data_IF_222607517133
#
_entry.id   IF_222607517133
#
_cell.length_a   1.000
_cell.length_b   1.000
_cell.length_c   1.000
_cell.angle_alpha   90.00
_cell.angle_beta   90.00
_cell.angle_gamma   90.00
#
_symmetry.space_group_name_H-M   'P 1'
#
loop_
_entity.id
_entity.type
_entity.pdbx_description
1 polymer ?
#
# COMPACT_ATOMS: atom_id res chain seq x y z
N UNK A 1 14.73 -10.06 -5.84
CA UNK A 1 14.35 -9.10 -4.95
C UNK A 1 12.70 -9.94 -4.98
N UNK A 2 11.68 -8.89 -4.08
CA UNK A 2 10.41 -9.05 -4.11
C UNK A 2 9.97 -8.16 -3.84
N UNK A 3 9.06 -7.80 -4.96
CA UNK A 3 7.99 -6.46 -4.74
C UNK A 3 6.90 -6.58 -3.86
N UNK A 4 6.87 -5.79 -3.42
CA UNK A 4 5.49 -5.27 -2.39
C UNK A 4 4.70 -4.48 -2.66
N UNK A 5 3.25 -4.23 -2.63
CA UNK A 5 2.23 -2.93 -2.79
C UNK A 5 1.05 -3.02 -1.70
N UNK A 6 0.55 -1.77 -1.46
CA UNK A 6 -0.94 -1.88 -1.34
C UNK A 6 -1.77 -2.92 -1.16
N UNK A 7 -2.06 -2.12 -2.90
CA UNK A 7 -2.99 -2.83 -3.38
C UNK A 7 -2.42 -3.43 -5.17
N UNK A 8 -2.48 -4.44 -5.55
CA UNK A 8 -1.96 -4.76 -6.79
C UNK A 8 -2.93 -4.29 -7.53
N UNK A 9 -4.42 -3.54 -7.76
CA UNK A 9 -5.56 -3.17 -8.36
C UNK A 9 -5.04 -1.67 -8.55
N UNK A 10 -4.77 -0.97 -7.27
CA UNK A 10 -4.05 0.34 -7.62
C UNK A 10 -3.24 0.47 -8.21
N UNK A 11 -1.58 -0.37 -7.41
CA UNK A 11 -0.13 -0.26 -8.48
C UNK A 11 0.06 -0.32 -9.61
N UNK A 12 -0.97 -1.15 -10.13
CA UNK A 12 -1.52 -1.92 -11.71
C UNK A 12 -2.25 -1.26 -12.34
N UNK A 13 -2.89 -0.34 -11.99
CA UNK A 13 -3.92 0.64 -12.46
C UNK A 13 -3.22 1.12 -13.56
N UNK A 14 -4.22 1.39 -15.21
CA UNK A 14 -3.72 2.28 -16.11
C UNK A 14 -3.15 4.02 -15.03
N UNK A 15 -2.53 4.70 -16.42
CA UNK A 15 -2.31 6.21 -15.69
C UNK A 15 -3.96 7.04 -16.02
N UNK A 16 -3.65 7.96 -15.00
CA UNK A 16 -2.87 8.34 -14.49
C UNK A 16 -3.05 7.75 -12.60
N UNK A 17 -3.97 6.63 -12.52
CA UNK A 17 -3.96 5.86 -11.26
C UNK A 17 -2.56 5.35 -10.78
N UNK A 18 -2.35 4.28 -11.44
CA UNK A 18 -1.17 3.11 -11.53
C UNK A 18 0.48 3.94 -11.30
N UNK A 19 1.92 3.26 -10.82
CA UNK A 19 2.93 3.43 -10.54
C UNK A 19 3.32 2.98 -11.63
N UNK A 20 4.18 4.36 -12.76
CA UNK A 20 5.17 4.24 -13.67
C UNK A 20 6.43 3.39 -13.59
N UNK A 21 6.84 3.35 -11.75
CA UNK A 21 7.89 2.61 -11.46
C UNK A 21 7.93 0.98 -11.59
N UNK A 22 6.30 0.63 -11.79
CA UNK A 22 5.96 -0.65 -12.06
C UNK A 22 5.64 -1.00 -13.74
N UNK A 23 4.83 -0.56 -14.10
CA UNK A 23 4.69 -0.43 -15.29
C UNK A 23 4.86 -0.17 -16.48
N UNK A 24 6.42 0.71 -16.43
CA UNK A 24 6.75 1.07 -17.23
C UNK A 24 8.42 -0.06 -17.38
N UNK A 25 8.60 -0.32 -16.79
CA UNK A 25 9.43 -1.85 -16.44
C UNK A 25 8.44 -3.39 -16.82
N UNK A 26 7.53 -3.02 -16.87
CA UNK A 26 6.54 -4.07 -17.11
C UNK A 26 6.03 -4.04 -18.71
N UNK A 27 5.63 -2.86 -19.25
CA UNK A 27 5.52 -2.67 -20.69
C UNK A 27 6.69 -2.82 -21.23
N UNK A 28 8.28 -2.24 -21.26
CA UNK A 28 9.35 -2.68 -21.45
C UNK A 28 9.68 -4.42 -21.44
N UNK A 29 9.40 -5.09 -20.61
CA UNK A 29 9.65 -6.58 -20.58
C UNK A 29 10.41 -6.97 -19.70
N UNK A 30 11.13 -6.31 -19.12
CA UNK A 30 12.00 -6.13 -18.06
C UNK A 30 11.61 -7.03 -16.55
N UNK A 31 10.31 -6.76 -16.31
CA UNK A 31 9.31 -7.46 -15.15
C UNK A 31 8.26 -7.89 -15.48
N UNK A 32 7.74 -9.24 -14.85
CA UNK A 32 6.35 -9.12 -14.83
C UNK A 32 5.28 -8.81 -14.00
N UNK A 33 4.18 -8.79 -14.51
CA UNK A 33 2.76 -8.21 -13.31
C UNK A 33 3.40 -9.25 -11.96
N UNK A 34 3.66 -10.34 -12.07
CA UNK A 34 3.69 -11.07 -11.52
C UNK A 34 5.21 -11.23 -10.43
N UNK A 35 5.92 -10.44 -10.58
CA UNK A 35 7.01 -9.81 -9.74
C UNK A 35 6.64 -9.19 -8.50
N UNK A 36 5.12 -8.24 -8.53
CA UNK A 36 4.52 -8.42 -7.14
C UNK A 36 4.36 -9.14 -6.30
N UNK A 37 5.03 -9.78 -5.43
CA UNK A 37 5.08 -10.95 -4.56
C UNK A 37 3.84 -10.81 -3.53
N UNK A 38 3.58 -9.62 -2.93
CA UNK A 38 2.42 -9.44 -2.24
C UNK A 38 1.98 -8.38 -2.35
N UNK A 39 0.77 -8.26 -1.75
CA UNK A 39 0.08 -7.53 -0.79
C UNK A 39 0.25 -6.97 0.47
N UNK A 40 0.28 -5.68 0.87
CA UNK A 40 0.90 -5.09 2.48
C UNK A 40 -0.34 -6.19 3.49
N UNK A 41 -1.58 -6.19 3.11
CA UNK A 41 -2.30 -6.99 3.83
C UNK A 41 -2.48 -8.33 3.83
N UNK A 42 -1.57 -8.83 2.74
CA UNK A 42 -1.34 -10.39 2.60
C UNK A 42 0.11 -10.60 3.99
N UNK A 43 1.03 -9.65 3.87
CA UNK A 43 2.07 -9.58 4.61
C UNK A 43 1.68 -9.47 5.93
N UNK A 44 0.68 -8.29 6.44
CA UNK A 44 0.04 -8.34 7.84
C UNK A 44 -0.31 -9.56 8.62
N UNK A 45 -1.27 -9.97 7.18
CA UNK A 45 -2.26 -11.43 7.92
C UNK A 45 -1.46 -13.03 7.93
N UNK A 46 -0.06 -12.97 6.93
CA UNK A 46 0.71 -14.17 7.23
C UNK A 46 0.15 -14.70 6.14
N UNK A 47 -1.24 -14.54 4.98
CA UNK A 47 -1.14 -15.37 3.73
C UNK A 47 0.00 -15.21 3.30
N UNK A 48 1.22 -14.41 2.85
CA UNK A 48 2.01 -14.75 2.31
C UNK A 48 3.26 -14.07 3.06
N UNK A 49 4.70 -14.72 3.02
CA UNK A 49 5.94 -14.75 3.66
C UNK A 49 6.26 -13.45 3.39
N UNK A 50 6.94 -12.52 4.28
CA UNK A 50 7.63 -11.01 4.00
C UNK A 50 8.95 -11.44 3.80
N UNK A 51 10.38 -10.68 4.11
CA UNK A 51 11.43 -11.21 3.90
C UNK A 51 12.10 -12.26 4.14
N UNK A 52 12.85 -13.40 3.51
CA UNK A 52 13.28 -14.38 3.95
C UNK A 52 14.25 -14.46 4.63
N UNK A 53 15.40 -13.76 4.19
CA UNK A 53 16.84 -13.17 4.67
C UNK A 53 17.13 -12.34 4.50
N UNK A 54 18.41 -12.10 5.37
CA UNK A 54 19.09 -10.77 5.20
C UNK A 54 19.69 -10.07 3.67
N UNK A 55 19.98 -11.01 2.87
CA UNK A 55 20.30 -10.74 1.75
C UNK A 55 19.73 -10.30 0.63
N UNK A 56 18.35 -10.52 1.12
CA UNK A 56 17.14 -10.09 0.50
C UNK A 56 16.53 -8.94 0.27
N UNK A 57 16.66 -8.46 -1.72
CA UNK A 57 16.55 -7.43 -1.69
C UNK A 57 14.95 -7.05 -1.49
N UNK A 58 14.23 -6.33 -0.75
CA UNK A 58 12.71 -6.01 -0.75
C UNK A 58 12.29 -4.59 -1.21
N UNK A 59 11.08 -4.15 -2.27
CA UNK A 59 10.84 -3.10 -2.55
C UNK A 59 9.63 -2.98 -2.10
N UNK A 60 9.24 -1.70 -1.54
CA UNK A 60 7.36 -1.82 -1.68
C UNK A 60 7.48 -0.37 -2.16
N UNK A 61 6.39 -0.47 -2.98
CA UNK A 61 5.85 0.57 -3.69
C UNK A 61 4.33 0.92 -3.22
N UNK A 62 4.27 2.20 -2.92
CA UNK A 62 2.96 2.39 -2.16
C UNK A 62 2.84 4.16 -3.68
N UNK A 63 1.42 3.87 -3.70
CA UNK A 63 0.61 4.58 -4.82
C UNK A 63 -0.75 5.15 -3.81
N UNK A 64 -0.94 5.02 -2.10
CA UNK A 64 -1.97 5.49 -1.73
C UNK A 64 -3.11 4.70 -1.82
N UNK A 65 -4.17 4.15 -0.93
CA UNK A 65 -5.38 3.59 -0.72
C UNK A 65 -6.23 4.14 0.43
N UNK A 66 -7.23 5.22 -0.37
CA UNK A 66 -8.17 5.64 0.63
C UNK A 66 -8.58 4.90 1.92
N UNK A 67 -8.68 3.57 2.28
CA UNK A 67 -9.25 3.07 3.37
C UNK A 67 -8.14 3.29 4.66
N UNK A 68 -6.77 3.30 3.85
CA UNK A 68 -5.50 3.47 4.95
C UNK A 68 -5.88 4.73 5.60
N UNK A 69 -6.39 6.08 4.65
CA UNK A 69 -6.98 7.04 5.24
C UNK A 69 -7.73 7.45 6.05
N UNK A 70 -8.35 6.61 5.54
CA UNK A 70 -9.79 6.58 6.60
C UNK A 70 -9.72 5.85 7.45
N UNK A 71 -9.31 4.63 8.16
CA UNK A 71 -9.00 4.46 9.12
C UNK A 71 -8.01 5.12 9.91
N UNK A 72 -6.85 5.74 9.31
CA UNK A 72 -6.26 6.59 10.16
C UNK A 72 -6.96 7.53 10.80
N UNK A 73 -7.77 8.50 9.87
CA UNK A 73 -8.92 9.29 10.12
C UNK A 73 -9.34 8.92 11.12
N UNK A 74 -10.42 7.34 11.26
CA UNK A 74 -11.45 7.37 12.61
C UNK A 74 -10.15 6.84 13.35
N UNK A 75 -9.37 6.54 13.92
CA UNK A 75 -8.61 6.35 14.96
C UNK A 75 -7.98 8.16 15.30
N UNK A 76 -7.86 9.04 14.75
CA UNK A 76 -7.29 9.93 15.02
C UNK A 76 -8.46 10.40 15.68
N UNK A 77 -9.85 10.80 15.36
CA UNK A 77 -10.97 10.80 15.61
C UNK A 77 -12.01 10.40 16.64
N UNK A 78 -11.55 9.31 17.14
CA UNK A 78 -12.01 8.33 18.45
C UNK A 78 -11.11 9.08 19.40
N UNK A 79 -9.95 8.95 19.05
CA UNK A 79 -8.98 9.08 20.39
C UNK A 79 -8.79 10.96 20.53
N UNK A 80 -9.36 11.56 19.59
CA UNK A 80 -9.45 12.84 19.91
C UNK A 80 -11.35 13.20 20.56
N UNK A 81 -11.62 12.63 20.57
CA UNK A 81 -12.83 12.74 21.30
C UNK A 81 -12.72 11.84 22.87
N UNK A 82 -12.04 10.53 22.45
CA UNK A 82 -11.74 9.93 24.25
C UNK A 82 -10.58 11.35 24.73
N UNK A 83 -10.37 12.11 24.41
CA UNK A 83 -9.40 13.03 25.02
C UNK A 83 -9.96 14.55 24.96
N UNK A 84 -11.43 14.69 24.55
CA UNK A 84 -11.65 16.04 24.71
C UNK A 84 -10.75 17.32 23.42
N UNK A 85 -9.88 16.74 22.68
CA UNK A 85 -9.50 17.82 22.00
C UNK A 85 -10.24 17.54 20.50
N UNK A 86 -9.89 18.92 19.75
CA UNK A 86 -10.72 19.60 19.00
C UNK A 86 -11.89 20.41 19.10
N UNK A 87 -12.41 20.71 17.60
CA UNK A 87 -13.68 21.38 17.73
C UNK A 87 -14.80 21.17 17.07
N UNK A 88 -16.08 20.74 17.50
CA UNK A 88 -17.41 20.63 16.80
C UNK A 88 -17.74 21.85 15.91
N UNK A 89 -18.28 21.56 14.67
CA UNK A 89 -18.59 22.81 13.76
C UNK A 89 -20.10 22.01 13.23
N UNK A 90 -20.92 23.24 13.28
CA UNK A 90 -22.51 23.04 12.75
C UNK A 90 -21.98 23.29 11.20
N UNK A 91 -23.01 22.35 10.41
CA UNK A 91 -22.81 22.44 9.14
C UNK A 91 -24.26 23.09 8.40
#
# INVERSE_FOLDING_TARGET
SRVVVESRAAALAPPPGGSNDLLWPIRDGLIAATHVHAELGELVSGARPGRADATQLTLYKSVGVAVEDAAAAALVLRLARERGVGRTIEL
#
